data_IF_581109786516
#
_entry.id   IF_581109786516
#
_cell.length_a   1.000
_cell.length_b   1.000
_cell.length_c   1.000
_cell.angle_alpha   90.00
_cell.angle_beta   90.00
_cell.angle_gamma   90.00
#
_symmetry.space_group_name_H-M   'P 1'
#
loop_
_entity.id
_entity.type
_entity.pdbx_description
1 polymer ?
#
# COMPACT_ATOMS: atom_id res chain seq x y z
N UNK A 1 7.27 -5.58 -10.37
CA UNK A 1 5.92 -4.92 -9.73
C UNK A 1 5.95 -5.71 -8.07
N UNK A 2 6.94 -4.35 -7.24
CA UNK A 2 6.35 -4.41 -5.95
C UNK A 2 5.22 -4.87 -5.29
N UNK A 3 5.07 -5.70 -3.68
CA UNK A 3 4.41 -5.63 -3.24
C UNK A 3 3.56 -4.63 -2.71
N UNK A 4 4.08 -3.43 -2.31
CA UNK A 4 3.30 -2.25 -1.61
C UNK A 4 2.62 -2.05 -3.58
N UNK A 5 3.26 -1.84 -4.17
CA UNK A 5 3.06 -1.23 -5.44
C UNK A 5 1.63 -1.68 -5.95
N UNK A 6 1.67 -3.21 -5.93
CA UNK A 6 0.27 -4.18 -6.07
C UNK A 6 -0.89 -3.62 -5.03
N UNK A 7 -0.48 -3.64 -4.08
CA UNK A 7 -1.42 -2.97 -3.18
C UNK A 7 -2.07 -2.00 -2.98
N UNK A 8 -1.02 -0.53 -3.63
CA UNK A 8 -1.51 0.76 -3.45
C UNK A 8 -2.27 0.76 -5.16
N UNK A 9 -2.43 0.08 -5.85
CA UNK A 9 -3.01 -0.06 -7.28
C UNK A 9 -4.58 -1.04 -6.59
N UNK A 10 -4.63 -1.61 -6.11
CA UNK A 10 -5.64 -2.14 -5.57
C UNK A 10 -6.20 -1.35 -4.50
N UNK A 11 -5.93 -0.67 -3.42
CA UNK A 11 -6.60 0.60 -3.15
C UNK A 11 -7.10 1.47 -3.75
N UNK A 12 -6.32 1.94 -4.94
CA UNK A 12 -7.06 2.63 -5.66
C UNK A 12 -8.22 2.26 -6.72
N UNK A 13 -7.92 1.17 -7.05
CA UNK A 13 -8.82 0.58 -8.11
C UNK A 13 -10.59 0.31 -7.64
N UNK A 14 -10.25 -0.25 -6.17
CA UNK A 14 -11.39 -1.04 -5.22
C UNK A 14 -12.20 0.49 -4.78
N UNK A 15 -11.61 1.43 -4.41
CA UNK A 15 -11.94 2.94 -3.97
C UNK A 15 -12.26 4.09 -4.68
N UNK A 16 -11.56 3.97 -6.52
CA UNK A 16 -11.69 4.73 -7.19
C UNK A 16 -13.41 5.42 -7.12
N UNK A 17 -14.55 4.68 -7.10
CA UNK A 17 -15.66 5.16 -7.16
C UNK A 17 -16.27 6.23 -5.75
N UNK A 18 -15.14 6.38 -4.59
CA UNK A 18 -15.51 7.04 -3.68
C UNK A 18 -14.25 8.46 -3.68
N UNK A 19 -13.41 8.28 -4.15
CA UNK A 19 -12.13 8.96 -3.83
C UNK A 19 -11.37 9.31 -5.21
N UNK A 20 -10.94 10.38 -5.35
CA UNK A 20 -9.76 11.10 -6.31
C UNK A 20 -8.77 10.41 -5.83
N UNK A 21 -7.74 10.16 -6.59
CA UNK A 21 -6.39 10.20 -6.44
C UNK A 21 -5.12 10.54 -6.96
N UNK A 22 -4.19 11.27 -6.37
CA UNK A 22 -2.88 11.59 -6.85
C UNK A 22 -1.41 10.29 -6.40
N UNK A 23 -1.05 9.45 -6.80
CA UNK A 23 -0.60 8.82 -6.58
C UNK A 23 0.80 8.86 -6.81
N UNK A 24 1.94 8.77 -5.78
CA UNK A 24 3.18 8.89 -6.41
C UNK A 24 4.20 7.98 -6.30
N UNK A 25 4.33 7.66 -7.56
CA UNK A 25 5.01 6.27 -7.65
C UNK A 25 6.58 6.44 -7.63
N UNK A 26 6.75 6.07 -6.34
CA UNK A 26 8.50 6.18 -5.95
C UNK A 26 9.05 5.33 -6.71
N UNK A 27 10.34 4.99 -6.46
CA UNK A 27 11.46 4.29 -7.22
C UNK A 27 11.35 3.61 -8.23
N UNK A 28 10.78 4.67 -9.58
CA UNK A 28 10.68 3.94 -10.40
C UNK A 28 11.26 4.67 -11.60
N UNK A 29 11.89 4.05 -12.41
CA UNK A 29 13.43 4.61 -13.46
C UNK A 29 11.37 4.67 -14.58
N UNK A 30 11.66 5.96 -14.66
CA UNK A 30 10.54 6.52 -15.82
C UNK A 30 11.16 7.38 -16.70
N UNK A 31 10.99 7.23 -17.90
CA UNK A 31 11.54 8.40 -18.89
C UNK A 31 11.05 9.86 -18.56
N UNK A 32 9.42 9.64 -18.06
CA UNK A 32 8.33 10.89 -17.88
C UNK A 32 8.81 11.12 -16.42
N UNK A 33 9.70 10.54 -15.62
CA UNK A 33 9.90 10.74 -14.53
C UNK A 33 9.25 12.53 -13.65
N UNK A 34 8.03 12.85 -12.66
CA UNK A 34 7.80 13.88 -12.59
C UNK A 34 6.30 14.76 -13.32
N UNK A 35 6.26 13.68 -14.18
CA UNK A 35 5.14 14.16 -15.57
C UNK A 35 3.74 13.65 -14.74
N UNK A 36 2.50 14.23 -14.57
CA UNK A 36 1.42 13.84 -14.28
C UNK A 36 0.53 12.89 -15.07
N UNK A 37 0.52 11.59 -14.92
CA UNK A 37 -0.38 10.84 -15.85
C UNK A 37 -1.70 10.92 -15.37
N UNK A 38 -2.76 11.54 -15.90
CA UNK A 38 -4.29 10.98 -16.14
C UNK A 38 -4.80 9.51 -16.15
N UNK A 39 -4.96 8.75 -15.57
CA UNK A 39 -5.44 7.32 -15.90
C UNK A 39 -6.59 7.45 -15.56
N UNK A 40 -7.75 8.54 -15.54
CA UNK A 40 -9.12 8.23 -15.42
C UNK A 40 -9.90 6.97 -16.02
N UNK A 41 -9.39 7.34 -17.43
CA UNK A 41 -10.44 7.18 -18.48
C UNK A 41 -10.73 5.45 -18.70
N UNK A 42 -8.65 5.01 -18.29
CA UNK A 42 -8.40 3.51 -18.46
C UNK A 42 -9.07 2.95 -17.05
N UNK A 43 -9.00 3.79 -15.88
CA UNK A 43 -9.64 3.17 -14.83
C UNK A 43 -10.88 3.08 -14.81
N UNK A 44 -11.77 4.07 -15.09
CA UNK A 44 -13.44 3.96 -15.59
C UNK A 44 -13.89 3.01 -16.42
N UNK A 45 -13.24 2.44 -17.26
CA UNK A 45 -13.64 1.42 -18.31
C UNK A 45 -13.07 0.23 -17.74
N UNK A 46 -12.45 0.12 -17.21
CA UNK A 46 -11.72 -1.55 -16.15
C UNK A 46 -12.52 -1.14 -15.13
N UNK A 47 -13.41 -0.72 -14.14
CA UNK A 47 -13.86 -0.91 -12.95
C UNK A 47 -15.66 -0.52 -13.29
N UNK A 48 -16.15 0.23 -14.20
CA UNK A 48 -17.72 0.34 -14.91
C UNK A 48 -17.84 1.55 -14.27
N UNK A 49 -17.07 2.52 -14.14
CA UNK A 49 -17.57 3.84 -13.70
C UNK A 49 -17.01 4.61 -14.57
N UNK A 50 -17.94 6.43 -14.30
CA UNK A 50 -17.27 7.55 -15.10
C UNK A 50 -17.01 8.46 -14.94
N UNK A 51 -16.70 8.62 -13.54
CA UNK A 51 -17.03 9.56 -12.85
C UNK A 51 -14.97 9.85 -11.65
N UNK A 52 -14.42 9.14 -11.92
CA UNK A 52 -13.23 9.09 -11.22
C UNK A 52 -11.99 9.44 -11.91
N UNK A 53 -11.12 10.32 -10.76
CA UNK A 53 -10.03 11.38 -11.01
C UNK A 53 -8.90 10.69 -10.49
N UNK A 54 -7.98 9.64 -11.76
CA UNK A 54 -6.72 9.23 -11.31
C UNK A 54 -5.70 9.74 -11.96
N UNK A 55 -4.81 10.47 -10.85
CA UNK A 55 -3.25 10.49 -11.48
C UNK A 55 -1.90 9.50 -11.09
N UNK A 56 -1.27 9.64 -12.05
CA UNK A 56 0.42 8.72 -11.09
C UNK A 56 1.37 9.44 -12.03
N UNK A 57 1.89 9.84 -11.08
CA UNK A 57 3.24 10.50 -11.28
C UNK A 57 4.24 10.16 -10.80
N UNK A 58 5.02 8.92 -11.79
CA UNK A 58 6.26 8.62 -11.33
C UNK A 58 7.52 9.59 -10.50
N UNK A 59 8.39 8.47 -9.98
CA UNK A 59 9.79 9.40 -9.13
C UNK A 59 10.77 8.49 -9.33
N UNK A 60 12.13 9.22 -10.20
CA UNK A 60 13.03 8.73 -9.48
C UNK A 60 13.18 8.91 -8.09
N UNK A 61 13.78 7.37 -7.58
CA UNK A 61 13.94 7.61 -5.83
C UNK A 61 12.79 7.49 -5.36
N UNK A 62 12.59 8.44 -4.12
CA UNK A 62 11.33 8.64 -2.91
C UNK A 62 10.90 10.06 -2.65
N UNK A 63 11.00 11.00 -3.98
CA UNK A 63 10.57 12.28 -4.01
C UNK A 63 11.31 13.11 -2.92
N UNK A 64 10.18 14.69 -3.02
CA UNK A 64 11.18 15.50 -2.20
C UNK A 64 10.24 15.97 -1.76
N UNK A 65 10.50 17.78 -0.72
CA UNK A 65 9.67 18.20 -0.56
C UNK A 65 8.45 18.97 -1.01
N UNK A 66 9.72 19.34 -2.06
CA UNK A 66 8.91 20.58 -3.10
C UNK A 66 7.81 19.95 -4.03
N UNK A 67 7.77 18.58 -4.12
CA UNK A 67 6.97 17.95 -5.63
C UNK A 67 5.66 17.79 -4.12
N UNK A 68 5.47 17.26 -3.45
CA UNK A 68 4.54 17.37 -2.16
C UNK A 68 4.06 19.10 -2.32
N UNK A 69 4.51 20.17 -1.69
CA UNK A 69 4.24 21.34 -1.37
C UNK A 69 3.35 21.81 -2.92
N UNK A 70 3.51 21.42 -4.17
CA UNK A 70 3.45 21.94 -5.65
C UNK A 70 1.93 21.01 -5.06
N UNK A 71 1.55 19.79 -4.90
CA UNK A 71 0.78 19.02 -5.05
C UNK A 71 -0.46 19.56 -4.30
N UNK A 72 0.01 19.72 -2.92
CA UNK A 72 -0.51 20.36 -1.65
C UNK A 72 -1.36 21.58 -2.37
N UNK A 73 -1.17 22.23 -3.02
CA UNK A 73 -1.52 23.70 -3.60
C UNK A 73 -2.32 23.31 -5.02
N UNK A 74 -1.77 22.52 -5.68
CA UNK A 74 -2.55 22.16 -7.09
C UNK A 74 -3.55 21.23 -6.74
N UNK A 75 -3.76 20.34 -6.32
CA UNK A 75 -4.59 19.32 -6.01
C UNK A 75 -5.59 19.42 -4.73
N UNK A 76 -5.10 20.05 -3.59
CA UNK A 76 -6.04 20.41 -2.74
C UNK A 76 -6.48 19.23 -1.56
N UNK A 77 -5.31 18.16 -1.60
CA UNK A 77 -6.20 17.27 -1.14
C UNK A 77 -6.81 17.10 0.06
N UNK A 78 -7.47 15.89 0.30
CA UNK A 78 -8.30 15.91 1.21
C UNK A 78 -7.93 15.05 3.11
N UNK A 79 -6.46 14.35 2.30
CA UNK A 79 -6.17 13.96 2.90
C UNK A 79 -4.34 13.22 2.46
N UNK A 80 -3.25 13.46 3.05
CA UNK A 80 -2.19 12.20 2.76
C UNK A 80 -1.90 11.33 3.30
N UNK A 81 -1.76 9.90 2.18
CA UNK A 81 -1.62 8.73 2.65
C UNK A 81 -0.34 8.44 2.35
N UNK A 82 0.06 7.86 3.32
CA UNK A 82 1.75 7.10 3.24
C UNK A 82 1.62 5.69 2.99
N UNK A 83 1.88 4.77 2.66
CA UNK A 83 2.18 3.57 2.03
C UNK A 83 3.62 3.06 2.01
N UNK A 84 4.40 2.68 2.79
CA UNK A 84 5.79 1.80 2.99
C UNK A 84 6.10 2.34 3.69
N UNK A 85 7.87 1.94 3.42
CA UNK A 85 8.89 2.28 5.28
C UNK A 85 9.24 3.63 5.00
N UNK A 86 8.82 4.39 6.25
CA UNK A 86 9.07 5.65 6.65
C UNK A 86 10.11 6.13 6.43
N UNK A 87 10.99 5.38 6.67
CA UNK A 87 12.92 5.80 7.13
C UNK A 87 13.10 6.00 5.60
N UNK A 88 12.12 5.76 4.46
CA UNK A 88 12.78 6.38 2.60
C UNK A 88 12.08 7.25 2.92
N UNK A 89 11.17 7.94 3.60
CA UNK A 89 10.47 9.12 3.59
C UNK A 89 10.02 10.16 4.82
N UNK A 90 11.49 10.17 5.26
CA UNK A 90 11.48 10.94 6.69
C UNK A 90 11.44 12.68 6.24
N UNK A 91 11.63 13.03 5.20
CA UNK A 91 11.59 14.46 4.31
C UNK A 91 10.04 14.63 4.32
N UNK A 92 8.87 13.60 4.50
CA UNK A 92 7.30 13.74 4.69
C UNK A 92 7.27 13.83 6.11
N UNK A 93 7.53 13.02 7.14
CA UNK A 93 7.44 13.54 8.52
C UNK A 93 8.15 15.04 9.01
N UNK A 94 9.23 15.11 8.74
CA UNK A 94 9.91 16.78 8.51
C UNK A 94 8.84 17.94 8.12
N UNK A 95 7.82 17.54 7.22
CA UNK A 95 6.81 18.44 6.88
C UNK A 95 5.65 18.37 7.29
N UNK A 96 4.97 17.82 8.35
CA UNK A 96 4.04 17.32 9.16
C UNK A 96 3.33 18.07 9.55
N UNK A 97 4.34 19.64 10.14
CA UNK A 97 3.10 21.09 10.21
C UNK A 97 2.75 21.56 8.84
N UNK A 98 4.02 21.71 8.08
CA UNK A 98 2.88 22.08 6.76
C UNK A 98 1.70 21.81 6.27
N UNK A 99 2.25 20.04 6.39
CA UNK A 99 0.66 19.11 5.95
C UNK A 99 -0.38 19.63 6.56
N UNK A 100 -0.40 19.09 7.76
CA UNK A 100 -1.32 19.76 8.83
C UNK A 100 -2.32 21.45 8.59
N UNK A 101 -1.65 22.04 8.31
CA UNK A 101 -2.61 23.03 7.92
C UNK A 101 -3.36 22.86 6.56
N UNK A 102 -3.41 21.89 5.78
CA UNK A 102 -4.07 21.56 4.93
C UNK A 102 -5.48 20.23 5.23
N UNK A 103 -4.83 19.53 5.85
CA UNK A 103 -5.17 18.36 5.40
C UNK A 103 -4.32 16.85 6.43
N UNK A 104 -4.58 16.30 7.13
CA UNK A 104 -4.53 14.93 7.91
C UNK A 104 -3.65 14.20 7.56
N UNK A 105 -2.40 13.46 7.87
CA UNK A 105 -1.64 12.59 7.43
C UNK A 105 -1.89 11.44 8.20
N UNK A 106 -2.30 9.52 7.07
CA UNK A 106 -2.77 8.81 7.38
C UNK A 106 -1.27 8.41 6.82
N UNK A 107 -1.00 7.19 8.02
CA UNK A 107 0.04 5.87 7.92
C UNK A 107 -0.35 4.44 7.54
N UNK A 108 -0.58 3.45 6.56
CA UNK A 108 -0.59 2.40 5.96
C UNK A 108 0.55 1.87 6.22
N UNK A 109 1.02 0.85 7.57
CA UNK A 109 2.40 0.71 7.68
C UNK A 109 2.21 -0.79 7.71
N UNK A 110 3.53 -1.34 7.50
CA UNK A 110 4.07 -2.57 6.80
C UNK A 110 4.45 -3.19 7.71
N UNK A 111 5.23 -2.44 8.61
CA UNK A 111 6.10 -3.22 9.66
C UNK A 111 5.13 -4.32 10.39
N UNK A 112 5.91 -5.44 10.07
CA UNK A 112 5.29 -6.88 10.87
C UNK A 112 6.64 -8.08 11.53
N UNK A 113 7.91 -6.85 11.99
CA UNK A 113 9.11 -7.42 12.89
C UNK A 113 8.90 -7.11 13.96
N UNK A 114 9.79 -8.05 14.86
CA UNK A 114 10.16 -7.91 16.21
C UNK A 114 11.41 -7.96 16.55
N UNK A 115 12.49 -7.17 17.31
CA UNK A 115 11.92 -6.56 18.18
C UNK A 115 10.89 -5.28 18.09
N UNK A 116 9.98 -4.30 18.79
CA UNK A 116 9.19 -3.70 18.54
C UNK A 116 9.77 -2.35 17.59
N UNK A 117 10.04 -1.45 16.44
CA UNK A 117 10.37 -0.82 15.76
C UNK A 117 10.39 0.69 16.74
N UNK A 118 11.42 1.01 17.69
CA UNK A 118 11.09 2.22 18.45
C UNK A 118 11.07 3.47 17.61
N UNK A 119 12.60 2.70 17.09
CA UNK A 119 12.53 3.83 15.92
C UNK A 119 11.65 4.31 14.83
N UNK A 120 10.12 3.88 14.80
CA UNK A 120 9.42 4.13 14.29
C UNK A 120 8.23 5.09 14.93
N UNK A 121 8.61 5.14 16.20
CA UNK A 121 7.65 5.77 17.24
C UNK A 121 7.86 7.85 16.61
N UNK A 122 8.72 8.13 16.35
CA UNK A 122 8.51 9.00 15.65
C UNK A 122 7.54 9.87 14.39
N UNK A 123 7.42 8.73 13.28
CA UNK A 123 6.51 8.66 12.24
C UNK A 123 5.50 8.60 12.88
N UNK A 124 5.04 7.07 13.61
CA UNK A 124 3.95 6.76 14.42
C UNK A 124 3.16 8.01 14.95
N UNK A 125 4.02 9.06 15.77
CA UNK A 125 3.63 10.20 16.36
C UNK A 125 3.12 11.45 15.21
N UNK A 126 3.59 11.57 14.53
CA UNK A 126 3.59 12.15 13.46
C UNK A 126 1.86 12.30 12.47
N UNK A 127 1.68 10.48 12.47
CA UNK A 127 0.16 10.94 11.64
C UNK A 127 -0.66 10.82 12.46
N UNK A 128 -1.95 11.48 11.78
CA UNK A 128 -3.15 11.54 12.89
C UNK A 128 -4.10 9.88 12.54
N UNK A 129 -3.90 9.26 11.14
CA UNK A 129 -4.21 8.05 11.60
C UNK A 129 -3.59 6.97 11.25
N UNK A 130 -3.37 5.88 12.01
CA UNK A 130 -2.28 4.67 11.62
C UNK A 130 -3.01 3.17 11.26
N UNK A 131 -3.05 2.94 9.80
CA UNK A 131 -3.61 1.47 9.71
C UNK A 131 -2.68 0.30 9.59
N UNK A 132 -2.95 -1.02 10.54
CA UNK A 132 -1.98 -1.55 10.25
C UNK A 132 -2.70 -3.05 9.35
N UNK A 133 -1.90 -3.09 8.50
CA UNK A 133 -1.80 -4.13 7.82
C UNK A 133 -2.07 -5.44 8.20
N UNK A 134 -1.59 -5.83 9.69
CA UNK A 134 -2.43 -7.16 9.67
C UNK A 134 -2.94 -7.03 11.83
N UNK A 135 -2.98 -7.68 12.54
CA UNK A 135 -3.47 -8.04 14.10
C UNK A 135 -1.75 -7.41 14.40
N UNK A 136 -0.97 -7.84 14.05
CA UNK A 136 0.56 -7.95 14.49
C UNK A 136 1.05 -6.54 14.19
N UNK A 137 0.79 -6.27 13.23
CA UNK A 137 1.38 -4.63 12.78
C UNK A 137 0.51 -3.88 13.29
N UNK A 138 -0.92 -4.01 14.06
CA UNK A 138 -1.53 -2.80 14.39
C UNK A 138 -1.01 -2.78 16.30
N UNK A 139 -0.95 -4.26 16.55
CA UNK A 139 -0.28 -4.36 18.01
C UNK A 139 0.71 -4.04 18.19
N UNK A 140 1.90 -3.75 17.44
CA UNK A 140 3.05 -3.55 17.11
C UNK A 140 3.14 -2.00 17.53
N UNK A 141 2.44 -0.88 16.60
CA UNK A 141 1.99 0.15 16.20
C UNK A 141 1.81 0.81 17.87
N UNK A 142 0.52 0.24 18.72
CA UNK A 142 0.14 0.24 19.86
C UNK A 142 1.44 0.50 21.15
N UNK A 143 2.11 -0.84 20.59
CA UNK A 143 3.14 -1.32 21.85
C UNK A 143 4.18 0.21 21.52
N UNK A 144 4.67 0.38 20.58
CA UNK A 144 5.17 1.74 19.89
C UNK A 144 5.24 2.95 20.34
N UNK A 145 4.12 2.77 20.69
CA UNK A 145 3.03 4.20 21.69
C UNK A 145 2.53 4.22 22.76
N UNK A 146 2.68 2.91 23.31
CA UNK A 146 2.24 3.01 25.04
C UNK A 146 2.22 3.82 25.70
N UNK A 147 3.79 4.91 25.55
CA UNK A 147 3.52 5.80 26.87
C UNK A 147 2.97 6.91 25.83
N UNK A 148 2.18 7.26 24.88
CA UNK A 148 1.64 8.41 24.32
C UNK A 148 0.45 7.29 23.41
N UNK A 149 -0.36 6.74 23.71
CA UNK A 149 -1.48 6.22 23.22
C UNK A 149 -2.41 7.21 22.43
N UNK A 150 -2.71 6.97 20.96
CA UNK A 150 -3.72 7.46 20.15
C UNK A 150 -4.66 6.85 20.49
N UNK A 151 -5.86 7.72 20.31
CA UNK A 151 -7.36 7.32 20.16
C UNK A 151 -7.64 6.18 19.57
N UNK A 152 -8.53 5.67 20.34
CA UNK A 152 -9.31 4.53 19.48
C UNK A 152 -9.44 4.45 17.79
N UNK A 153 -10.04 5.42 17.56
CA UNK A 153 -10.57 5.48 16.07
C UNK A 153 -9.28 6.29 15.49
N UNK A 154 -7.82 6.07 15.98
CA UNK A 154 -7.21 6.75 14.91
C UNK A 154 -5.67 5.37 15.09
N UNK A 155 -5.74 4.18 15.16
CA UNK A 155 -5.02 3.01 15.23
C UNK A 155 -6.43 1.94 15.00
N UNK A 156 -6.16 1.98 13.25
CA UNK A 156 -6.92 0.61 13.12
C UNK A 156 -6.31 -0.29 12.50
N UNK A 157 -7.15 -2.04 12.61
CA UNK A 157 -6.39 -2.91 11.54
C UNK A 157 -7.28 -2.53 10.31
N UNK A 158 -6.58 -2.71 8.94
CA UNK A 158 -7.06 -2.81 8.16
C UNK A 158 -6.54 -3.90 6.64
N UNK A 159 -6.67 -4.95 7.16
CA UNK A 159 -5.74 -6.18 6.32
C UNK A 159 -5.12 -5.61 4.78
N UNK A 160 -4.48 -6.19 4.27
CA UNK A 160 -4.56 -6.11 2.63
C UNK A 160 -5.38 -7.47 2.01
N UNK A 161 -6.23 -6.73 0.96
CA UNK A 161 -7.15 -7.42 -0.05
C UNK A 161 -6.39 -8.49 -0.90
N UNK A 162 -6.85 -9.24 -0.96
CA UNK A 162 -6.61 -10.13 -2.37
C UNK A 162 -7.56 -10.27 -3.28
N UNK A 163 -7.20 -10.21 -4.40
CA UNK A 163 -8.13 -10.54 -5.43
C UNK A 163 -8.79 -12.03 -5.75
N UNK A 164 -9.89 -12.30 -5.02
CA UNK A 164 -10.17 -13.51 -5.28
C UNK A 164 -10.97 -13.81 -6.68
N UNK A 165 -10.90 -13.28 -7.94
CA UNK A 165 -10.77 -13.58 -8.90
C UNK A 165 -9.54 -14.52 -8.95
N UNK A 166 -8.24 -14.09 -8.78
CA UNK A 166 -6.87 -14.77 -9.10
C UNK A 166 -6.48 -15.75 -8.21
N UNK A 167 -7.04 -15.73 -6.97
CA UNK A 167 -6.52 -16.45 -5.41
C UNK A 167 -7.97 -16.88 -5.12
N UNK A 168 -8.30 -18.23 -6.09
CA UNK A 168 -9.64 -18.73 -4.97
C UNK A 168 -9.10 -20.29 -5.23
N UNK A 169 -9.62 -21.15 -4.41
CA UNK A 169 -9.44 -22.52 -3.69
C UNK A 169 -9.42 -23.32 -5.10
N UNK A 170 -8.77 -24.08 -5.76
CA UNK A 170 -9.23 -25.29 -7.01
C UNK A 170 -9.75 -26.69 -6.17
N UNK A 171 -10.95 -26.63 -6.08
CA UNK A 171 -12.09 -27.92 -5.33
C UNK A 171 -12.35 -28.58 -6.34
N UNK A 172 -11.63 -28.81 -7.70
CA UNK A 172 -11.80 -29.88 -8.88
C UNK A 172 -10.98 -30.55 -8.57
N UNK A 173 -10.50 -31.79 -8.27
CA UNK A 173 -9.73 -32.35 -8.09
C UNK A 173 -8.91 -32.87 -9.89
N UNK A 174 -9.95 -32.78 -10.51
CA UNK A 174 -9.48 -32.96 -12.26
C UNK A 174 -9.55 -31.64 -13.01
N UNK A 175 -9.26 -30.91 -12.05
CA UNK A 175 -8.88 -29.05 -12.72
C UNK A 175 -7.48 -29.22 -13.95
N UNK A 176 -7.47 -29.10 -14.90
CA UNK A 176 -6.51 -29.48 -15.93
C UNK A 176 -5.78 -28.52 -15.48
N UNK A 177 -5.55 -27.05 -15.09
CA UNK A 177 -4.44 -26.77 -14.57
C UNK A 177 -3.87 -26.78 -13.42
N UNK A 178 -4.28 -27.46 -12.56
CA UNK A 178 -3.88 -27.67 -11.21
C UNK A 178 -3.21 -29.01 -11.38
N UNK A 179 -3.72 -30.16 -12.47
CA UNK A 179 -3.11 -31.51 -12.76
C UNK A 179 -1.94 -31.31 -13.50
N UNK A 180 -1.40 -30.50 -14.52
CA UNK A 180 -0.55 -29.83 -15.05
C UNK A 180 0.35 -29.10 -14.51
N UNK A 181 -0.19 -28.26 -13.15
CA UNK A 181 1.05 -28.07 -12.46
C UNK A 181 1.86 -29.15 -11.33
N UNK A 182 0.91 -29.79 -11.08
CA UNK A 182 1.26 -30.98 -10.41
C UNK A 182 2.04 -31.66 -10.89
N UNK A 183 2.05 -32.24 -12.13
CA UNK A 183 2.83 -33.00 -12.45
C UNK A 183 4.55 -32.49 -13.18
N UNK A 184 3.98 -30.91 -13.78
CA UNK A 184 5.39 -30.26 -13.88
C UNK A 184 6.53 -30.32 -12.69
N UNK A 185 5.53 -30.34 -10.97
CA UNK A 185 6.39 -30.08 -9.68
C UNK A 185 6.91 -31.30 -9.35
N UNK A 186 5.85 -32.62 -9.03
CA UNK A 186 6.43 -33.41 -8.46
C UNK A 186 6.75 -34.70 -9.97
N UNK A 187 6.51 -34.70 -11.00
CA UNK A 187 6.89 -35.60 -11.93
C UNK A 187 6.01 -36.73 -11.66
N UNK A 188 6.49 -38.33 -11.51
CA UNK A 188 5.86 -38.87 -11.60
C UNK A 188 5.55 -39.64 -10.26
N UNK A 189 6.54 -39.10 -9.42
CA UNK A 189 6.26 -38.89 -8.32
C UNK A 189 5.17 -39.23 -6.82
N UNK A 190 4.72 -40.26 -6.81
CA UNK A 190 3.65 -39.90 -5.60
C UNK A 190 3.81 -39.49 -4.21
N UNK A 191 2.82 -38.67 -4.27
CA UNK A 191 3.15 -38.16 -2.60
C UNK A 191 1.97 -37.42 -1.47
N UNK A 192 1.88 -38.51 -0.42
CA UNK A 192 0.57 -37.78 0.36
C UNK A 192 0.16 -36.83 0.30
N UNK A 193 1.04 -35.54 0.43
CA UNK A 193 0.77 -34.24 0.54
C UNK A 193 1.87 -33.50 -0.09
N UNK A 194 2.14 -32.55 -0.58
CA UNK A 194 2.89 -31.33 -0.49
C UNK A 194 3.04 -30.03 0.12
N UNK A 195 3.98 -29.62 0.72
CA UNK A 195 4.26 -28.09 1.51
C UNK A 195 4.79 -27.09 0.37
N UNK A 196 4.37 -26.41 0.22
CA UNK A 196 5.17 -25.24 -0.93
C UNK A 196 5.14 -24.34 -0.37
N UNK A 197 6.73 -23.79 -0.13
CA UNK A 197 7.25 -22.75 0.85
C UNK A 197 7.65 -21.46 -0.61
N UNK A 198 7.02 -20.22 -0.63
CA UNK A 198 7.42 -19.48 -1.33
C UNK A 198 7.93 -18.78 -0.63
N UNK A 199 8.90 -17.78 -0.71
CA UNK A 199 9.40 -17.02 -0.19
C UNK A 199 10.36 -15.99 -0.94
N UNK A 200 10.70 -14.73 -0.86
CA UNK A 200 11.89 -13.82 -1.08
C UNK A 200 12.90 -14.01 -0.60
N UNK A 201 14.02 -14.34 -1.44
CA UNK A 201 15.24 -14.58 -0.96
C UNK A 201 16.15 -13.50 -0.92
#
# INVERSE_FOLDING_TARGET
HSGVGCQSRNIVLNTAHRYNWVNLGAAIKHPEAGQAFDISADINNRIGINDSNIKVIPFDGYGNPEILRQLLVQEKPDAVMHFTDPRYWEWLYRMENEIRQQCPIIFYTIWDDLPYPMWNRKYYRSDDMLLGISKQSTNIVKNVLKDHPKEDWAVKYVPHGIDEKKFYPINDINDIGFSTFKERILGEEEMDFVVLHNSRN
#
